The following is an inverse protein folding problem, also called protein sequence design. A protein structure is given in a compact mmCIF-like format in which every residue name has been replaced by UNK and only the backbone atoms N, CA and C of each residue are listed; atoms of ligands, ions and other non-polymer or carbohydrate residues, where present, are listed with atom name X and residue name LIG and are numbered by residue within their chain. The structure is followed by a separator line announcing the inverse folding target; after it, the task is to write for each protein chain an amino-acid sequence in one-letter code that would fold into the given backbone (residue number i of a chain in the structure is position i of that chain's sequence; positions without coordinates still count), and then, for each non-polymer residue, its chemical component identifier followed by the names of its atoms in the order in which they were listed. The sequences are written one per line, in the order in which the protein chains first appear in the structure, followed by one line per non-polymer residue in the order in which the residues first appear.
data_IF_728946844970
#
_entry.id   IF_728946844970
#
_cell.length_a   1.000
_cell.length_b   1.000
_cell.length_c   1.000
_cell.angle_alpha   90.00
_cell.angle_beta   90.00
_cell.angle_gamma   90.00
#
_symmetry.space_group_name_H-M   'P 1'
#
loop_
_entity.id
_entity.type
_entity.pdbx_description
1 polymer ?
#
# COMPACT_ATOMS: atom_id res chain seq x y z
N UNK A 1 1.91 -13.54 -42.49
CA UNK A 1 1.19 -14.03 -40.99
C UNK A 1 2.22 -13.80 -39.71
N UNK A 2 3.59 -12.70 -40.19
CA UNK A 2 4.29 -12.74 -38.91
C UNK A 2 4.21 -11.01 -37.58
N UNK A 3 3.38 -10.26 -38.58
CA UNK A 3 3.38 -9.01 -38.00
C UNK A 3 2.47 -9.13 -36.38
N UNK A 4 1.03 -10.05 -36.83
CA UNK A 4 0.19 -10.27 -35.70
C UNK A 4 0.66 -10.81 -34.40
N UNK A 5 2.10 -11.99 -34.67
CA UNK A 5 2.15 -13.01 -33.69
C UNK A 5 3.63 -11.79 -32.93
N UNK A 6 4.31 -11.00 -33.48
CA UNK A 6 5.27 -10.30 -32.98
C UNK A 6 4.38 -8.74 -32.17
N UNK A 7 3.52 -8.11 -32.49
CA UNK A 7 2.76 -7.59 -31.89
C UNK A 7 2.23 -8.41 -30.23
N UNK A 8 1.38 -9.28 -30.52
CA UNK A 8 1.00 -10.33 -29.26
C UNK A 8 2.32 -10.95 -28.73
N UNK A 9 3.28 -11.10 -29.09
CA UNK A 9 4.83 -11.03 -27.90
C UNK A 9 4.91 -10.01 -27.63
N UNK A 10 5.13 -8.53 -27.79
CA UNK A 10 5.87 -7.57 -27.57
C UNK A 10 4.23 -7.03 -26.34
N UNK A 11 3.23 -7.73 -26.51
CA UNK A 11 2.07 -7.06 -25.69
C UNK A 11 1.71 -8.14 -24.52
N UNK A 12 2.17 -9.48 -24.53
CA UNK A 12 2.30 -10.34 -23.66
C UNK A 12 3.42 -10.08 -22.78
N UNK A 13 4.84 -9.80 -23.33
CA UNK A 13 5.82 -9.12 -22.51
C UNK A 13 5.90 -8.58 -21.87
N UNK A 14 5.23 -7.20 -22.50
CA UNK A 14 4.47 -5.60 -21.56
C UNK A 14 3.81 -6.19 -20.56
N UNK A 15 2.94 -7.18 -20.38
CA UNK A 15 2.12 -7.23 -19.73
C UNK A 15 2.28 -8.28 -18.24
N UNK A 16 3.06 -9.40 -19.08
CA UNK A 16 3.63 -10.33 -18.52
C UNK A 16 4.71 -9.65 -16.70
N UNK A 17 5.88 -8.94 -17.65
CA UNK A 17 6.36 -8.00 -16.99
C UNK A 17 5.90 -7.04 -15.93
N UNK A 18 4.83 -5.67 -16.31
CA UNK A 18 3.99 -5.20 -15.73
C UNK A 18 2.93 -5.85 -14.70
N UNK A 19 2.41 -7.19 -14.84
CA UNK A 19 1.13 -7.86 -14.37
C UNK A 19 2.45 -8.47 -13.04
N UNK A 20 3.53 -8.69 -13.31
CA UNK A 20 4.48 -9.11 -12.06
C UNK A 20 4.77 -8.35 -10.67
N UNK A 21 5.06 -6.89 -11.32
CA UNK A 21 5.84 -5.91 -10.88
C UNK A 21 4.27 -5.66 -9.82
N UNK A 22 2.90 -5.77 -10.46
CA UNK A 22 1.76 -5.25 -9.59
C UNK A 22 1.44 -6.45 -8.39
N UNK A 23 1.87 -7.47 -9.02
CA UNK A 23 1.81 -8.86 -8.10
C UNK A 23 2.42 -8.44 -6.93
N UNK A 24 3.76 -8.23 -7.24
CA UNK A 24 4.57 -7.95 -6.25
C UNK A 24 4.10 -6.56 -4.92
N UNK A 25 3.84 -5.65 -5.76
CA UNK A 25 3.62 -4.60 -5.42
C UNK A 25 2.64 -4.61 -4.24
N UNK A 26 1.65 -5.51 -4.62
CA UNK A 26 0.23 -6.00 -3.84
C UNK A 26 1.09 -7.10 -2.65
N UNK A 27 1.10 -8.01 -2.82
CA UNK A 27 1.98 -8.78 -2.00
C UNK A 27 2.63 -8.28 -0.97
N UNK A 28 3.57 -7.21 -1.71
CA UNK A 28 4.81 -6.08 -0.49
C UNK A 28 3.35 -5.31 0.69
N UNK A 29 2.39 -4.68 -0.42
CA UNK A 29 1.09 -4.03 0.38
C UNK A 29 0.77 -4.50 1.46
N UNK A 30 0.28 -5.69 1.22
CA UNK A 30 -0.31 -7.06 2.23
C UNK A 30 0.53 -7.03 3.17
N UNK A 31 1.92 -7.61 2.98
CA UNK A 31 2.57 -7.46 4.65
C UNK A 31 2.99 -6.50 5.02
N UNK A 32 3.18 -5.31 4.51
CA UNK A 32 3.21 -4.07 5.19
C UNK A 32 1.96 -3.83 6.06
N UNK A 33 0.87 -4.01 5.65
CA UNK A 33 -0.92 -3.79 6.34
C UNK A 33 -0.65 -4.85 7.43
N UNK A 34 0.38 -6.29 7.17
CA UNK A 34 0.49 -6.93 8.32
C UNK A 34 1.04 -6.33 9.63
N UNK A 35 2.60 -5.80 9.39
CA UNK A 35 3.43 -5.40 10.51
C UNK A 35 2.78 -4.10 10.97
N UNK A 36 1.77 -3.18 10.25
CA UNK A 36 0.91 -2.20 11.10
C UNK A 36 0.46 -2.59 12.08
N UNK A 37 -0.73 -3.95 12.01
CA UNK A 37 -1.38 -4.58 12.82
C UNK A 37 -0.83 -5.32 13.76
N UNK A 38 0.19 -5.51 13.88
CA UNK A 38 1.56 -6.31 14.81
C UNK A 38 1.83 -4.88 15.42
N UNK A 39 2.28 -3.80 14.97
CA UNK A 39 2.44 -2.70 15.72
C UNK A 39 1.57 -2.27 16.50
N UNK A 40 0.39 -2.01 16.04
CA UNK A 40 -0.80 -1.28 16.56
C UNK A 40 -1.48 -2.72 17.55
N UNK A 41 -0.99 -3.58 17.90
CA UNK A 41 -1.37 -4.82 18.67
C UNK A 41 -0.47 -4.70 19.72
N UNK A 42 1.00 -4.88 20.14
CA UNK A 42 2.25 -4.64 20.72
C UNK A 42 2.16 -3.41 20.94
N UNK A 43 1.94 -1.99 20.73
CA UNK A 43 1.29 -0.38 21.00
C UNK A 43 0.37 -0.90 21.81
N UNK A 44 -1.07 -1.04 21.88
CA UNK A 44 -2.09 -1.70 22.73
C UNK A 44 -2.00 -1.92 24.04
N UNK A 45 -1.08 -3.50 23.81
CA UNK A 45 -0.87 -4.25 25.20
C UNK A 45 0.22 -3.34 25.86
N UNK A 46 1.03 -2.31 25.35
CA UNK A 46 2.18 -1.96 26.10
C UNK A 46 1.53 -0.69 26.73
N UNK A 47 0.44 0.32 26.14
CA UNK A 47 -0.51 1.28 27.04
C UNK A 47 -1.18 0.47 28.17
N UNK A 48 -1.78 -0.64 27.58
CA UNK A 48 -2.90 -1.63 28.84
C UNK A 48 -1.48 -2.08 29.98
N UNK A 49 -0.47 -2.36 30.21
CA UNK A 49 0.14 -2.98 30.57
C UNK A 49 1.06 -1.16 31.21
N UNK A 50 1.21 -0.20 30.81
CA UNK A 50 1.42 0.89 31.77
C UNK A 50 -0.07 1.58 32.39
N UNK A 51 -1.20 0.80 32.48
CA UNK A 51 -2.18 1.15 33.40
C UNK A 51 -3.66 1.96 32.88
N UNK A 52 -2.92 2.34 31.15
CA UNK A 52 -4.27 2.83 30.41
C UNK A 52 -5.79 2.39 30.27
N UNK A 53 -6.60 2.38 30.46
CA UNK A 53 -7.74 1.73 30.51
C UNK A 53 -7.67 1.26 28.94
N UNK A 54 -8.77 0.35 28.88
CA UNK A 54 -8.90 -0.65 27.56
C UNK A 54 -9.69 0.40 26.58
N UNK A 55 -10.23 0.99 26.89
CA UNK A 55 -11.12 1.98 25.73
C UNK A 55 -10.08 2.83 25.25
N UNK A 56 -9.40 3.75 26.16
CA UNK A 56 -8.27 4.47 25.80
C UNK A 56 -7.45 4.20 24.71
N UNK A 57 -6.83 3.25 25.55
CA UNK A 57 -6.01 2.47 25.11
C UNK A 57 -6.05 1.56 22.69
N UNK A 58 -7.19 1.78 22.95
CA UNK A 58 -7.63 1.64 21.54
C UNK A 58 -8.08 2.87 20.71
N UNK A 59 -8.37 3.34 21.41
CA UNK A 59 -8.60 4.75 20.59
C UNK A 59 -7.24 5.27 20.21
N UNK A 60 -6.17 5.30 21.09
CA UNK A 60 -5.27 5.41 20.61
C UNK A 60 -4.09 5.17 20.04
N UNK A 61 -4.48 3.62 19.64
CA UNK A 61 -3.76 2.43 18.98
C UNK A 61 -4.45 2.67 17.62
N UNK A 62 -5.64 2.44 17.39
CA UNK A 62 -5.91 2.95 16.54
C UNK A 62 -5.66 4.34 15.79
N UNK A 63 -5.94 5.59 16.39
CA UNK A 63 -5.29 6.85 15.91
C UNK A 63 -4.18 6.72 15.29
N UNK A 64 -3.15 6.24 16.21
CA UNK A 64 -1.72 5.63 15.44
C UNK A 64 -1.14 4.92 14.16
N UNK A 65 -1.85 3.80 14.05
CA UNK A 65 -1.93 2.80 13.42
C UNK A 65 -2.25 3.40 11.45
N UNK A 66 -3.90 4.33 11.82
CA UNK A 66 -4.29 5.22 10.73
C UNK A 66 -3.95 5.63 9.79
N UNK A 67 -2.20 6.80 10.24
CA UNK A 67 -1.82 7.51 9.14
C UNK A 67 -0.85 6.21 8.01
N UNK A 68 -0.50 5.17 8.75
CA UNK A 68 -0.09 4.28 8.18
C UNK A 68 -0.68 3.05 7.12
N UNK A 69 -2.06 3.14 7.72
CA UNK A 69 -2.96 2.50 6.70
C UNK A 69 -3.38 3.34 5.55
N UNK A 70 -3.32 4.62 5.60
CA UNK A 70 -3.83 5.56 4.94
C UNK A 70 -2.89 5.43 3.78
N UNK A 71 -1.23 5.73 4.00
CA UNK A 71 0.22 5.67 3.14
C UNK A 71 0.01 3.92 2.84
N UNK A 72 -0.16 3.42 3.36
CA UNK A 72 -0.69 1.35 2.42
C UNK A 72 -1.67 0.93 1.78
N UNK A 73 -2.43 2.56 1.10
CA UNK A 73 -3.23 2.46 0.49
C UNK A 73 -2.55 2.31 -1.04
N UNK A 74 -2.67 1.87 -1.93
CA UNK A 74 -2.44 1.76 -3.49
C UNK A 74 -2.36 2.88 -4.40
N UNK A 75 -3.69 3.98 -3.88
CA UNK A 75 -4.00 5.12 -4.39
C UNK A 75 -3.38 6.41 -3.99
N UNK A 76 -2.51 6.16 -2.36
CA UNK A 76 -1.59 7.04 -2.18
C UNK A 76 -0.67 6.92 -2.51
N UNK A 77 0.41 5.53 -2.76
CA UNK A 77 1.38 5.52 -2.97
C UNK A 77 1.21 5.62 -4.69
N UNK A 78 0.52 5.65 -5.63
CA UNK A 78 0.69 6.02 -6.84
C UNK A 78 0.78 7.51 -6.48
N UNK A 79 -0.26 8.41 -6.04
CA UNK A 79 -0.14 9.80 -5.83
C UNK A 79 1.49 10.19 -5.21
N UNK A 80 2.46 9.71 -4.11
CA UNK A 80 2.90 9.78 -3.58
C UNK A 80 3.96 9.35 -4.45
N UNK A 81 4.47 8.51 -5.36
CA UNK A 81 5.13 8.59 -6.46
C UNK A 81 5.00 9.41 -8.04
N UNK A 82 4.36 9.80 -7.83
CA UNK A 82 3.57 10.59 -8.60
C UNK A 82 4.43 12.33 -8.41
N UNK A 83 4.03 12.56 -7.27
CA UNK A 83 4.59 13.66 -6.36
C UNK A 83 6.09 13.70 -6.45
N UNK A 84 6.86 12.45 -6.13
CA UNK A 84 8.05 12.30 -6.22
C UNK A 84 8.73 12.60 -7.31
N UNK A 85 8.08 12.16 -8.71
CA UNK A 85 8.56 12.50 -10.10
C UNK A 85 8.80 13.67 -10.34
N UNK A 86 8.08 14.69 -9.58
CA UNK A 86 8.13 16.01 -9.70
C UNK A 86 7.05 16.73 -10.93
N UNK A 87 5.98 15.68 -11.44
CA UNK A 87 5.52 15.69 -12.12
C UNK A 87 4.35 16.86 -11.43
N UNK A 88 3.82 17.57 -12.50
CA UNK A 88 2.05 18.89 -11.96
C UNK A 88 1.01 17.45 -12.07
N UNK A 89 0.47 17.63 -10.99
CA UNK A 89 -0.80 16.78 -10.43
C UNK A 89 -1.78 16.44 -11.65
N UNK A 90 -1.68 15.06 -12.17
CA UNK A 90 -2.61 14.25 -13.02
C UNK A 90 -3.83 14.41 -12.90
N UNK A 91 -4.96 14.90 -14.17
CA UNK A 91 -6.22 14.86 -13.68
C UNK A 91 -6.99 13.47 -13.33
N UNK A 92 -7.99 14.69 -12.02
CA UNK A 92 -8.46 13.53 -11.52
C UNK A 92 -9.67 12.86 -12.58
N UNK A 93 -9.30 11.38 -12.07
CA UNK A 93 -10.25 10.50 -12.97
C UNK A 93 -11.35 10.40 -11.70
N UNK A 94 -13.05 10.86 -12.06
CA UNK A 94 -13.84 10.79 -11.21
C UNK A 94 -14.50 8.85 -10.82
#
# INVERSE_FOLDING_TARGET
MGTARSIASIIATSMGGGSKLLAKTWWSLRKGRGEVKKAARTFYNTLIASGIPREDAKEISIAYAKPAWEILSVRNLIRMAIESEGSEVPPFFF
#
